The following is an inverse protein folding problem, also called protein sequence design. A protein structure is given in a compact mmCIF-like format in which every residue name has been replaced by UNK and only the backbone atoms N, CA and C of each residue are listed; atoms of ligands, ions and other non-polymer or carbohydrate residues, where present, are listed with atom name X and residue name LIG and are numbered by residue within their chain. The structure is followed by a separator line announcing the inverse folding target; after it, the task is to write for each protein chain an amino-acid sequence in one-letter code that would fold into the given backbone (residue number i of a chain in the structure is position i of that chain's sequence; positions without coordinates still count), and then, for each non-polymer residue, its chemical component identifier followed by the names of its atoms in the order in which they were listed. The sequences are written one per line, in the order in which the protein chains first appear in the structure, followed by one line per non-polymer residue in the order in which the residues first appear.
data_IF_106351315881
#
_entry.id   IF_106351315881
#
_cell.length_a   1.000
_cell.length_b   1.000
_cell.length_c   1.000
_cell.angle_alpha   90.00
_cell.angle_beta   90.00
_cell.angle_gamma   90.00
#
_symmetry.space_group_name_H-M   'P 1'
#
loop_
_entity.id
_entity.type
_entity.pdbx_description
1 polymer ?
#
# COMPACT_ATOMS: atom_id res chain seq x y z
N UNK A 1 -12.58 31.80 5.55
CA UNK A 1 -11.96 30.36 5.87
C UNK A 1 -11.82 29.59 7.03
N UNK A 2 -12.66 28.78 7.86
CA UNK A 2 -12.91 28.46 8.96
C UNK A 2 -11.19 27.86 9.78
N UNK A 3 -10.69 28.14 10.85
CA UNK A 3 -9.56 27.50 10.73
C UNK A 3 -9.51 26.11 11.27
N UNK A 4 -8.60 25.39 11.76
CA UNK A 4 -8.97 24.19 12.15
C UNK A 4 -9.37 23.67 13.35
N UNK A 5 -8.81 24.58 14.27
CA UNK A 5 -9.52 24.53 15.73
C UNK A 5 -11.26 24.99 15.46
N UNK A 6 -11.33 25.81 15.13
CA UNK A 6 -13.08 26.25 14.76
C UNK A 6 -13.57 25.06 14.05
N UNK A 7 -12.82 24.14 13.39
CA UNK A 7 -13.89 23.12 12.92
C UNK A 7 -13.65 21.90 13.92
N UNK A 8 -12.41 21.86 14.64
CA UNK A 8 -12.60 20.86 15.82
C UNK A 8 -13.34 20.93 16.92
N UNK A 9 -13.78 22.33 17.64
CA UNK A 9 -14.82 22.92 18.58
C UNK A 9 -16.11 22.51 18.03
N UNK A 10 -16.39 22.45 16.92
CA UNK A 10 -18.38 22.16 16.92
C UNK A 10 -18.29 20.97 15.47
N UNK A 11 -17.20 20.09 15.18
CA UNK A 11 -17.59 18.64 15.06
C UNK A 11 -17.44 17.55 16.23
N UNK A 12 -18.59 16.21 16.37
CA UNK A 12 -18.62 15.37 16.82
C UNK A 12 -17.30 14.18 16.77
N UNK A 13 -16.40 14.60 15.64
CA UNK A 13 -15.83 13.85 15.68
C UNK A 13 -14.26 14.33 15.04
N UNK A 14 -13.32 14.04 15.02
CA UNK A 14 -12.04 14.28 14.53
C UNK A 14 -11.37 14.57 13.62
N UNK A 15 -11.33 16.23 12.76
CA UNK A 15 -11.29 16.36 11.33
C UNK A 15 -9.80 16.41 11.38
N UNK A 16 -9.11 15.76 10.26
CA UNK A 16 -7.94 16.00 9.51
C UNK A 16 -7.23 16.43 8.52
N UNK A 17 -6.62 17.39 8.29
CA UNK A 17 -6.13 17.45 7.07
C UNK A 17 -4.66 17.05 6.89
N UNK A 18 -5.16 16.02 5.40
CA UNK A 18 -4.39 15.23 4.78
C UNK A 18 -4.08 15.72 3.73
N UNK A 19 -2.53 15.23 2.98
CA UNK A 19 -2.25 15.76 1.09
C UNK A 19 -3.33 14.98 0.59
N UNK A 20 -3.18 16.36 -0.60
CA UNK A 20 -3.72 15.45 -1.85
C UNK A 20 -2.79 15.17 -3.29
N UNK A 21 -1.31 14.74 -2.46
CA UNK A 21 -0.30 14.60 -3.75
C UNK A 21 -0.37 13.12 -4.24
N UNK A 22 -1.31 12.32 -3.95
CA UNK A 22 -1.38 11.30 -3.75
C UNK A 22 -2.91 11.01 -4.33
N UNK A 23 -3.90 11.48 -3.54
CA UNK A 23 -5.53 11.47 -4.03
C UNK A 23 -5.78 12.12 -5.38
N UNK A 24 -5.10 12.99 -5.93
CA UNK A 24 -4.67 13.98 -7.40
C UNK A 24 -4.17 12.90 -8.60
N UNK A 25 -3.46 12.30 -8.20
CA UNK A 25 -2.90 11.01 -9.04
C UNK A 25 -3.88 9.87 -9.53
N UNK A 26 -4.28 9.25 -8.00
CA UNK A 26 -5.20 8.52 -8.41
C UNK A 26 -6.64 8.98 -9.16
N UNK A 27 -7.30 10.32 -8.85
CA UNK A 27 -8.37 10.13 -9.90
C UNK A 27 -8.38 10.40 -11.17
N UNK A 28 -6.57 11.16 -11.28
CA UNK A 28 -6.47 10.98 -12.86
C UNK A 28 -5.52 10.14 -13.49
N UNK A 29 -6.12 8.72 -12.62
CA UNK A 29 -5.24 7.32 -12.82
C UNK A 29 -6.64 6.90 -13.86
N UNK A 30 -6.01 5.98 -14.80
CA UNK A 30 -7.25 4.98 -15.09
C UNK A 30 -7.85 3.67 -14.48
N UNK A 31 -6.89 3.63 -13.40
CA UNK A 31 -7.43 3.09 -12.47
C UNK A 31 -8.78 3.42 -11.44
N UNK A 32 -8.66 4.34 -11.21
CA UNK A 32 -9.92 5.05 -10.57
C UNK A 32 -11.15 4.63 -11.15
N UNK A 33 -10.86 4.63 -12.84
CA UNK A 33 -12.06 4.53 -13.83
C UNK A 33 -12.81 3.03 -13.73
N UNK A 34 -11.59 1.83 -13.44
CA UNK A 34 -11.69 0.67 -13.16
C UNK A 34 -12.32 0.58 -12.24
N UNK A 35 -11.80 1.11 -11.16
CA UNK A 35 -12.26 0.53 -9.59
C UNK A 35 -13.82 1.40 -9.16
N UNK A 36 -14.21 2.35 -9.53
CA UNK A 36 -15.17 2.84 -8.81
C UNK A 36 -16.29 3.38 -10.20
N UNK A 37 -15.95 3.24 -11.27
CA UNK A 37 -16.97 3.00 -12.39
C UNK A 37 -17.00 4.68 -13.36
N UNK A 38 -17.73 5.05 -13.57
CA UNK A 38 -17.63 6.61 -14.14
C UNK A 38 -18.64 7.59 -13.17
N UNK A 39 -18.03 7.53 -12.18
CA UNK A 39 -18.12 8.36 -11.15
C UNK A 39 -17.41 9.72 -11.17
N UNK A 40 -17.85 10.36 -10.46
CA UNK A 40 -17.44 11.91 -10.45
C UNK A 40 -16.08 12.13 -9.72
N UNK A 41 -14.95 12.58 -10.64
CA UNK A 41 -13.23 12.80 -10.09
C UNK A 41 -12.95 13.23 -8.74
N UNK A 42 -14.05 14.13 -7.57
CA UNK A 42 -13.65 14.38 -6.89
C UNK A 42 -13.92 12.86 -5.61
N UNK A 43 -15.15 12.22 -5.94
CA UNK A 43 -15.77 10.99 -5.18
C UNK A 43 -14.34 10.02 -5.20
N UNK A 44 -13.35 9.84 -6.10
CA UNK A 44 -12.21 9.12 -6.73
C UNK A 44 -11.23 9.82 -5.49
N UNK A 45 -11.03 11.40 -5.52
CA UNK A 45 -10.26 12.20 -4.62
C UNK A 45 -10.26 11.59 -3.16
N UNK A 46 -11.81 11.70 -2.73
CA UNK A 46 -11.95 11.19 -1.15
C UNK A 46 -12.09 10.00 -1.06
N UNK A 47 -12.55 9.12 -1.77
CA UNK A 47 -11.76 7.62 -1.87
C UNK A 47 -10.44 7.59 -1.51
N UNK A 48 -9.47 7.84 -2.24
CA UNK A 48 -8.14 8.02 -2.08
C UNK A 48 -7.76 8.62 -1.12
N UNK A 49 -8.14 9.39 -0.21
CA UNK A 49 -7.84 10.45 0.98
C UNK A 49 -8.24 9.52 2.08
N UNK A 50 -9.69 8.84 1.55
CA UNK A 50 -10.13 8.02 2.75
C UNK A 50 -9.03 6.85 3.42
N UNK A 51 -8.76 5.99 1.76
CA UNK A 51 -7.81 4.83 2.09
C UNK A 51 -6.16 5.25 2.48
N UNK A 52 -5.86 6.46 1.88
CA UNK A 52 -4.73 7.03 2.45
C UNK A 52 -4.70 7.24 4.70
N UNK A 53 -5.89 7.61 4.97
CA UNK A 53 -5.92 8.15 6.36
C UNK A 53 -5.72 6.35 6.93
N UNK A 54 -6.10 5.50 6.07
CA UNK A 54 -6.24 3.90 6.61
C UNK A 54 -4.98 3.91 6.51
N UNK A 55 -4.42 3.44 5.42
CA UNK A 55 -2.94 3.05 5.39
C UNK A 55 -2.08 3.85 4.05
N UNK A 56 -1.42 4.76 4.64
CA UNK A 56 -0.73 5.77 3.86
C UNK A 56 0.43 5.18 2.63
N UNK A 57 0.92 4.06 3.26
CA UNK A 57 1.81 2.68 2.69
C UNK A 57 1.25 2.15 1.51
N UNK A 58 0.13 1.34 1.94
CA UNK A 58 -0.79 0.93 1.06
C UNK A 58 -1.54 1.81 -0.32
N UNK A 59 -1.94 2.75 0.05
CA UNK A 59 -2.47 3.62 -0.58
C UNK A 59 -1.51 4.24 -1.86
N UNK A 60 -0.53 4.49 -1.45
CA UNK A 60 0.97 4.99 -2.47
C UNK A 60 1.55 4.39 -2.89
N UNK A 61 1.63 3.28 -2.56
CA UNK A 61 2.02 1.75 -3.17
C UNK A 61 1.30 1.35 -4.21
N UNK A 62 -0.17 1.39 -3.92
CA UNK A 62 -1.37 1.05 -5.01
C UNK A 62 -1.56 1.98 -6.53
N UNK A 63 -1.14 3.43 -5.93
CA UNK A 63 -1.32 4.65 -6.96
C UNK A 63 -0.05 4.81 -7.99
N UNK A 64 1.11 4.45 -7.07
CA UNK A 64 2.55 4.99 -7.45
C UNK A 64 2.91 3.52 -7.95
N UNK A 65 2.07 2.48 -7.62
CA UNK A 65 2.81 1.15 -8.74
C UNK A 65 2.27 0.48 -9.62
N UNK A 66 0.97 1.03 -10.17
CA UNK A 66 0.69 0.85 -11.55
C UNK A 66 1.48 1.41 -12.54
N UNK A 67 1.77 1.16 -13.75
CA UNK A 67 2.76 1.80 -14.67
C UNK A 67 1.47 2.82 -15.26
N UNK A 68 2.37 3.77 -15.20
CA UNK A 68 1.49 4.99 -15.77
C UNK A 68 1.64 6.23 -14.68
N UNK A 69 1.06 6.05 -13.33
CA UNK A 69 1.52 7.39 -12.40
C UNK A 69 2.49 7.22 -12.29
N UNK A 70 3.64 6.19 -11.08
CA UNK A 70 4.90 6.09 -10.86
C UNK A 70 5.13 6.78 -9.57
N UNK A 71 6.31 6.36 -9.30
CA UNK A 71 6.75 7.52 -8.28
C UNK A 71 7.26 8.91 -8.66
N UNK A 72 7.82 8.89 -10.07
CA UNK A 72 8.34 10.33 -10.56
C UNK A 72 7.09 11.39 -10.33
N UNK A 73 6.09 10.74 -10.43
CA UNK A 73 4.79 11.48 -10.80
C UNK A 73 4.20 12.69 -9.18
N UNK A 74 4.65 11.94 -8.22
CA UNK A 74 3.89 12.48 -7.04
C UNK A 74 5.01 13.92 -6.23
N UNK A 75 4.39 14.69 -6.30
CA UNK A 75 5.01 16.20 -5.73
C UNK A 75 4.56 16.10 -4.49
N UNK A 76 6.27 15.85 -3.98
CA UNK A 76 6.57 15.50 -2.97
C UNK A 76 7.73 17.17 -2.20
N UNK A 77 8.19 17.71 -3.07
CA UNK A 77 8.33 18.64 -2.43
C UNK A 77 8.38 20.36 -3.39
N UNK A 78 8.48 21.58 -3.23
CA UNK A 78 8.48 21.98 -4.48
C UNK A 78 9.70 22.58 -5.05
N UNK A 79 10.95 22.62 -4.69
CA UNK A 79 11.76 22.25 -5.45
C UNK A 79 12.25 20.94 -6.23
N UNK A 80 11.55 19.93 -5.97
CA UNK A 80 12.14 18.23 -6.27
C UNK A 80 12.41 18.28 -7.89
N UNK A 81 11.91 19.39 -8.76
CA UNK A 81 12.20 19.74 -9.82
C UNK A 81 13.74 19.83 -10.31
N UNK A 82 14.49 20.82 -9.44
CA UNK A 82 15.87 20.87 -9.39
C UNK A 82 16.62 19.30 -9.78
N UNK A 83 16.24 18.17 -9.04
CA UNK A 83 16.82 17.25 -9.45
C UNK A 83 16.54 16.30 -10.59
N UNK A 84 17.67 15.77 -10.80
CA UNK A 84 17.40 14.66 -11.79
C UNK A 84 16.21 13.62 -11.84
N UNK A 85 15.12 13.37 -12.60
CA UNK A 85 14.24 12.42 -12.32
C UNK A 85 14.93 11.19 -12.17
N UNK A 86 15.69 10.88 -12.61
CA UNK A 86 16.20 9.57 -12.44
C UNK A 86 16.69 9.33 -10.62
N UNK A 87 17.40 10.42 -10.44
CA UNK A 87 18.08 10.54 -8.89
C UNK A 87 17.05 10.44 -8.27
N UNK A 88 15.71 11.05 -8.25
CA UNK A 88 14.39 11.28 -7.59
C UNK A 88 13.23 10.14 -7.25
N UNK A 89 13.38 9.43 -8.69
CA UNK A 89 12.99 8.50 -8.63
C UNK A 89 13.56 7.02 -7.60
N UNK A 90 14.67 6.98 -7.50
CA UNK A 90 15.70 6.14 -7.26
C UNK A 90 15.39 6.37 -5.30
N UNK A 91 15.25 7.87 -5.31
CA UNK A 91 15.22 7.94 -4.14
C UNK A 91 14.12 7.55 -3.39
N UNK A 92 13.01 7.84 -3.98
CA UNK A 92 11.77 7.35 -3.59
C UNK A 92 11.13 6.00 -3.54
N UNK A 93 12.21 5.35 -4.29
CA UNK A 93 11.79 3.52 -4.42
C UNK A 93 13.22 3.35 -3.18
N UNK A 94 14.00 3.59 -3.15
CA UNK A 94 14.57 3.57 -1.58
C UNK A 94 13.64 3.87 -0.39
N UNK A 95 13.09 4.44 -0.60
CA UNK A 95 12.57 5.22 0.59
C UNK A 95 11.09 3.55 0.61
N UNK A 96 10.32 3.56 -0.29
CA UNK A 96 9.00 3.08 -0.35
C UNK A 96 9.94 1.47 0.20
N UNK A 97 10.90 0.98 -0.51
CA UNK A 97 11.43 -0.30 -0.02
C UNK A 97 11.76 -0.64 1.27
N UNK A 98 12.16 0.38 1.74
CA UNK A 98 12.71 0.40 3.28
C UNK A 98 11.59 0.75 4.18
N UNK A 99 10.49 1.54 3.63
CA UNK A 99 9.33 1.47 4.99
C UNK A 99 8.54 0.29 4.71
N UNK A 100 8.05 -0.51 3.45
CA UNK A 100 7.61 -1.80 3.27
C UNK A 100 9.17 -3.09 4.01
N UNK A 101 9.90 -2.87 4.11
CA UNK A 101 10.62 -3.69 4.76
C UNK A 101 10.66 -3.52 6.50
N UNK A 102 10.36 -2.02 6.87
CA UNK A 102 10.42 -2.37 8.29
C UNK A 102 8.80 -2.57 8.65
N UNK A 103 7.92 -1.73 7.89
CA UNK A 103 6.04 -2.62 8.09
C UNK A 103 6.13 -4.02 7.90
N UNK A 104 6.84 -4.93 6.93
CA UNK A 104 7.10 -6.29 6.50
C UNK A 104 4.92 -6.19 5.69
N UNK A 105 4.87 -7.52 4.95
CA UNK A 105 4.12 -7.64 4.20
C UNK A 105 3.08 -8.73 4.59
N UNK A 106 1.91 -9.42 5.01
CA UNK A 106 1.05 -9.82 4.89
C UNK A 106 0.56 -10.58 3.96
N UNK A 107 1.07 -11.77 3.93
CA UNK A 107 0.94 -12.51 2.08
C UNK A 107 -0.83 -13.05 2.14
N UNK A 108 -1.37 -13.23 3.38
CA UNK A 108 -2.85 -13.59 3.32
C UNK A 108 -3.76 -12.23 3.02
N UNK A 109 -3.12 -11.32 3.82
CA UNK A 109 -3.81 -9.70 2.99
C UNK A 109 -3.67 -9.18 1.77
N UNK A 110 -2.65 -9.51 0.98
CA UNK A 110 -2.22 -9.03 -0.26
C UNK A 110 -3.11 -9.99 -1.39
N UNK A 111 -3.34 -11.07 -0.96
CA UNK A 111 -4.29 -12.02 -1.76
C UNK A 111 -5.70 -11.38 -1.80
N UNK A 112 -6.01 -11.30 -0.21
CA UNK A 112 -7.47 -10.66 -0.21
C UNK A 112 -7.63 -9.26 -1.12
N UNK A 113 -6.39 -8.28 -1.13
CA UNK A 113 -6.84 -6.89 -1.32
C UNK A 113 -6.53 -6.78 -3.18
N UNK A 114 -5.91 -7.98 -4.04
CA UNK A 114 -6.05 -7.72 -5.23
C UNK A 114 -5.07 -6.98 -5.60
N UNK A 115 -5.20 -6.08 -6.52
CA UNK A 115 -4.58 -4.89 -7.50
C UNK A 115 -3.70 -4.18 -5.94
N UNK A 116 -4.03 -3.87 -5.10
CA UNK A 116 -3.56 -3.21 -3.92
C UNK A 116 -2.37 -3.79 -3.63
N UNK A 117 -2.78 -5.23 -3.16
CA UNK A 117 -1.64 -6.09 -2.84
C UNK A 117 -0.54 -6.26 -3.55
N UNK A 118 -1.03 -6.79 -4.59
CA UNK A 118 -0.16 -6.82 -5.87
C UNK A 118 0.54 -5.98 -6.27
N UNK A 119 0.27 -4.27 -5.91
CA UNK A 119 1.32 -3.23 -5.69
C UNK A 119 1.95 -2.71 -4.91
N UNK A 120 2.03 -3.47 -3.99
CA UNK A 120 2.42 -3.39 -2.58
C UNK A 120 3.41 -4.16 -2.81
N UNK A 121 3.62 -5.18 -3.07
CA UNK A 121 4.30 -6.73 -3.03
C UNK A 121 5.59 -5.96 -3.87
N UNK A 122 5.75 -5.36 -4.78
CA UNK A 122 6.91 -5.11 -5.93
C UNK A 122 8.17 -4.38 -4.73
N UNK A 123 7.58 -3.19 -3.99
CA UNK A 123 8.39 -2.79 -2.57
C UNK A 123 8.89 -3.61 -1.85
N UNK A 124 8.50 -5.18 -1.81
CA UNK A 124 9.37 -6.05 -0.76
C UNK A 124 10.92 -6.24 -1.00
N UNK A 125 11.63 -6.35 -0.38
CA UNK A 125 13.18 -6.49 -0.74
C UNK A 125 13.74 -7.31 -1.57
N UNK A 126 14.31 -7.65 -2.93
CA UNK A 126 14.34 -8.76 -3.27
C UNK A 126 13.68 -8.62 -4.52
N UNK A 127 12.29 -8.34 -4.27
CA UNK A 127 11.19 -8.39 -5.56
C UNK A 127 11.35 -6.83 -6.01
N UNK A 128 10.35 -6.96 -6.95
CA UNK A 128 10.29 -6.15 -8.29
C UNK A 128 9.22 -6.18 -8.85
N UNK A 129 8.89 -4.92 -9.79
CA UNK A 129 7.28 -5.47 -10.81
C UNK A 129 7.58 -6.25 -11.36
N UNK A 130 7.62 -7.32 -11.63
CA UNK A 130 8.10 -8.52 -12.70
C UNK A 130 8.04 -9.85 -12.10
N UNK A 131 8.74 -9.23 -10.46
CA UNK A 131 8.54 -10.53 -9.48
C UNK A 131 7.58 -10.94 -9.21
N UNK A 132 7.32 -9.62 -8.37
CA UNK A 132 6.20 -9.23 -7.49
C UNK A 132 4.54 -9.62 -8.10
N UNK A 133 4.38 -9.50 -9.33
CA UNK A 133 3.12 -10.04 -10.61
C UNK A 133 3.31 -11.49 -10.65
N UNK A 134 4.59 -12.30 -11.22
CA UNK A 134 4.35 -13.68 -10.89
C UNK A 134 4.31 -14.18 -9.55
N UNK A 135 4.79 -13.91 -8.55
CA UNK A 135 4.65 -14.06 -7.41
C UNK A 135 3.33 -14.41 -7.05
N UNK A 136 2.77 -12.84 -7.38
CA UNK A 136 0.84 -13.37 -6.68
C UNK A 136 0.32 -13.63 -7.57
N UNK A 137 0.65 -13.82 -8.94
CA UNK A 137 -0.24 -14.82 -10.06
C UNK A 137 -0.20 -16.54 -9.42
N UNK A 138 1.22 -16.60 -8.91
CA UNK A 138 1.14 -18.31 -8.50
C UNK A 138 0.24 -18.21 -7.37
N UNK A 139 0.53 -17.61 -6.08
CA UNK A 139 0.07 -17.27 -5.26
C UNK A 139 -1.28 -17.80 -4.85
N UNK A 140 -2.17 -16.91 -6.15
CA UNK A 140 -3.61 -16.79 -6.32
C UNK A 140 -4.36 -18.07 -6.75
N UNK A 141 -2.98 -18.65 -8.38
CA UNK A 141 -3.45 -20.02 -8.35
C UNK A 141 -3.60 -21.03 -7.22
N UNK A 142 -2.42 -20.83 -6.37
CA UNK A 142 -2.53 -21.72 -5.52
C UNK A 142 -3.75 -21.80 -4.21
N UNK A 143 -4.00 -20.44 -3.81
CA UNK A 143 -5.30 -20.20 -2.72
C UNK A 143 -6.23 -20.95 -3.60
N UNK A 144 -6.43 -21.09 -4.51
CA UNK A 144 -8.12 -21.60 -5.61
C UNK A 144 -8.06 -23.03 -5.36
N UNK A 145 -6.44 -23.62 -5.40
CA UNK A 145 -6.05 -25.01 -5.40
C UNK A 145 -6.41 -25.71 -4.12
N UNK A 146 -6.87 -24.68 -3.01
CA UNK A 146 -6.60 -25.62 -1.82
C UNK A 146 -5.34 -25.81 -0.78
N UNK A 147 -4.63 -25.25 -1.63
CA UNK A 147 -2.79 -25.74 -1.56
C UNK A 147 -1.91 -24.09 -0.57
N UNK A 148 -3.02 -23.55 -0.18
CA UNK A 148 -2.72 -22.39 0.33
C UNK A 148 -1.23 -22.42 0.84
N UNK A 149 -0.37 -21.35 1.22
CA UNK A 149 0.93 -21.06 2.01
C UNK A 149 0.65 -20.30 2.96
N UNK A 150 1.26 -21.17 3.73
CA UNK A 150 1.12 -20.98 5.20
C UNK A 150 2.52 -21.04 6.11
N UNK A 151 3.44 -21.19 5.39
CA UNK A 151 4.57 -20.88 5.68
C UNK A 151 5.77 -20.05 4.92
N UNK A 152 7.01 -19.48 5.29
CA UNK A 152 7.57 -18.77 4.35
C UNK A 152 8.47 -19.89 3.78
N UNK A 153 8.87 -21.06 4.48
CA UNK A 153 9.76 -21.96 3.78
C UNK A 153 9.28 -22.49 2.49
N UNK A 154 7.89 -22.71 2.66
CA UNK A 154 6.70 -23.11 1.31
C UNK A 154 7.32 -22.04 0.33
N UNK A 155 7.51 -21.13 0.57
CA UNK A 155 7.89 -20.25 -0.71
C UNK A 155 9.16 -20.74 -1.72
N UNK A 156 10.59 -21.19 -1.20
CA UNK A 156 11.31 -21.97 -1.61
C UNK A 156 10.51 -23.59 -1.93
N UNK A 157 10.37 -24.09 -1.07
CA UNK A 157 10.20 -25.31 -1.49
C UNK A 157 9.57 -25.42 -2.76
N UNK A 158 8.06 -25.16 -2.39
CA UNK A 158 7.12 -24.82 -3.76
C UNK A 158 7.92 -24.19 -4.71
N UNK A 159 8.96 -23.35 -5.23
CA UNK A 159 9.96 -22.49 -6.50
C UNK A 159 8.73 -21.63 -6.39
N UNK A 160 8.59 -21.12 -5.44
CA UNK A 160 7.99 -19.47 -5.83
C UNK A 160 8.59 -18.57 -6.07
N UNK A 161 9.65 -18.69 -5.01
CA UNK A 161 10.94 -17.71 -5.17
C UNK A 161 12.11 -18.62 -5.57
N UNK A 162 12.91 -18.06 -6.39
CA UNK A 162 14.44 -18.48 -5.84
C UNK A 162 15.24 -18.24 -5.19
N UNK A 163 16.42 -19.07 -4.45
CA UNK A 163 16.83 -18.93 -3.37
C UNK A 163 17.39 -17.32 -2.84
N UNK A 164 18.04 -16.69 -3.93
CA UNK A 164 18.48 -15.39 -4.32
C UNK A 164 17.85 -14.46 -3.43
N UNK A 165 16.17 -14.38 -4.02
CA UNK A 165 15.26 -13.61 -3.84
C UNK A 165 14.50 -14.01 -2.71
N UNK A 166 14.33 -15.54 -2.18
CA UNK A 166 14.08 -15.87 -1.43
C UNK A 166 15.18 -15.13 0.45
N UNK A 167 16.03 -15.54 0.11
CA UNK A 167 17.24 -14.91 1.15
C UNK A 167 16.92 -13.23 1.61
N UNK A 168 16.20 -12.81 0.40
CA UNK A 168 16.42 -11.15 0.19
C UNK A 168 14.75 -10.69 0.78
N UNK A 169 13.40 -11.21 0.12
CA UNK A 169 12.42 -11.23 0.89
C UNK A 169 12.29 -11.69 1.71
N UNK A 170 11.83 -12.87 2.16
CA UNK A 170 11.64 -13.95 3.35
C UNK A 170 11.55 -13.18 4.49
N UNK A 171 12.72 -12.82 5.49
CA UNK A 171 12.60 -12.13 6.76
C UNK A 171 11.11 -10.44 6.60
N UNK A 172 10.95 -10.20 5.33
CA UNK A 172 9.85 -9.32 5.29
C UNK A 172 8.24 -9.63 5.38
N UNK A 173 8.12 -10.86 4.34
CA UNK A 173 6.86 -11.52 4.22
C UNK A 173 6.44 -12.46 5.66
N UNK A 174 5.03 -12.33 6.36
CA UNK A 174 4.89 -13.58 7.06
C UNK A 174 3.31 -13.52 6.82
N UNK A 175 2.60 -14.65 7.61
CA UNK A 175 1.55 -14.93 7.10
C UNK A 175 0.45 -15.31 8.76
N UNK A 176 1.16 -14.58 9.86
CA UNK A 176 0.36 -14.44 10.35
C UNK A 176 -0.94 -14.21 10.79
N UNK A 177 -1.74 -14.84 11.43
CA UNK A 177 -3.56 -14.60 11.04
C UNK A 177 -3.62 -12.96 11.97
N UNK A 178 -4.69 -12.47 11.60
CA UNK A 178 -5.13 -11.25 12.15
C UNK A 178 -5.71 -11.95 13.79
N UNK A 179 -5.22 -11.69 14.70
CA UNK A 179 -5.90 -11.93 15.71
C UNK A 179 -7.42 -11.58 15.74
N UNK A 180 -8.31 -12.36 15.20
CA UNK A 180 -9.80 -11.73 15.54
C UNK A 180 -10.51 -11.92 17.06
N UNK A 181 -10.01 -11.03 17.83
CA UNK A 181 -10.37 -10.74 18.85
C UNK A 181 -10.99 -8.99 18.51
N UNK A 182 -12.30 -9.47 18.40
CA UNK A 182 -13.21 -7.90 18.94
C UNK A 182 -12.66 -7.14 19.97
N UNK A 183 -11.42 -6.54 19.54
CA UNK A 183 -10.76 -5.48 20.20
C UNK A 183 -11.64 -4.31 19.63
N UNK A 184 -12.64 -4.02 19.59
CA UNK A 184 -13.73 -2.74 19.64
C UNK A 184 -12.70 -1.75 20.53
N UNK A 185 -12.26 -0.47 20.20
CA UNK A 185 -11.55 0.40 21.05
C UNK A 185 -11.94 0.46 21.89
N UNK A 186 -11.79 -0.39 23.44
CA UNK A 186 -12.34 0.15 24.78
C UNK A 186 -11.65 1.49 25.31
N UNK A 187 -12.46 2.27 25.05
CA UNK A 187 -12.10 3.63 25.53
C UNK A 187 -11.66 3.52 27.01
N UNK A 188 -10.91 3.16 27.51
CA UNK A 188 -10.43 2.94 29.24
C UNK A 188 -10.57 4.24 29.98
N UNK A 189 -11.98 5.00 29.44
CA UNK A 189 -12.89 5.60 30.53
C UNK A 189 -12.58 4.91 32.06
N UNK A 190 -12.35 5.52 32.94
CA UNK A 190 -11.64 5.05 34.09
C UNK A 190 -10.73 4.30 34.56
N UNK A 191 -9.84 5.09 35.19
CA UNK A 191 -9.06 5.38 36.33
C UNK A 191 -8.69 5.91 37.51
N UNK A 192 -8.90 6.28 38.10
CA UNK A 192 -9.07 7.43 39.65
C UNK A 192 -7.50 7.77 39.77
#
# INVERSE_FOLDING_TARGET
TMTAAEMDAEAPFRVLFASEAVPALYAASTMAQKELGDRHPLLWRATSLGRMAQDSLVETAHVCGHVGAGLGSLQTHPLQDALPRTVRVNALLERMVSWVARVGVRLPWVLAHGAQGRNLLQYVPGLGPRKSARLFEQLMTLAQSTHEVAARDELLDRRLLGRRVYANAAPFVYFTPIPTGSGGLTHDADAE
#
